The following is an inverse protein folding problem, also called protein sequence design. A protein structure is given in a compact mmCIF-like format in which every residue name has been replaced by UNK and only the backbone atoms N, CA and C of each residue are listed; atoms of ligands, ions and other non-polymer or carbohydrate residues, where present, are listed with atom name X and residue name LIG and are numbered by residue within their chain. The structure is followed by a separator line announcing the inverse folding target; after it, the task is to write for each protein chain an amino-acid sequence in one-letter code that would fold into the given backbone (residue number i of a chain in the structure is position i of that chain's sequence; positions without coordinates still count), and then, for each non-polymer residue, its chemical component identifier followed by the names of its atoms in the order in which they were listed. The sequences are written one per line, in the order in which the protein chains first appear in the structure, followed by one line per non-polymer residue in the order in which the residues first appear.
data_IF_824793525758
#
_entry.id   IF_824793525758
#
_cell.length_a   1.000
_cell.length_b   1.000
_cell.length_c   1.000
_cell.angle_alpha   90.00
_cell.angle_beta   90.00
_cell.angle_gamma   90.00
#
_symmetry.space_group_name_H-M   'P 1'
#
loop_
_entity.id
_entity.type
_entity.pdbx_description
1 polymer ?
#
# COMPACT_ATOMS: atom_id res chain seq x y z
N UNK A 1 -14.95 -11.44 -16.14
CA UNK A 1 -14.14 -10.54 -15.52
C UNK A 1 -12.80 -9.84 -16.03
N UNK A 2 -12.21 -9.58 -15.55
CA UNK A 2 -11.05 -8.33 -15.69
C UNK A 2 -10.06 -9.61 -15.58
N UNK A 3 -10.21 -11.00 -15.29
CA UNK A 3 -9.17 -11.56 -14.87
C UNK A 3 -8.12 -11.62 -13.44
N UNK A 4 -8.84 -10.75 -12.73
CA UNK A 4 -8.35 -10.33 -11.71
C UNK A 4 -8.79 -11.73 -10.62
N UNK A 5 -7.77 -12.76 -9.59
CA UNK A 5 -7.74 -13.50 -9.19
C UNK A 5 -8.27 -13.39 -7.43
N UNK A 6 -7.29 -12.42 -7.04
CA UNK A 6 -7.44 -12.37 -5.90
C UNK A 6 -7.19 -10.64 -5.71
N UNK A 7 -8.16 -9.60 -4.71
CA UNK A 7 -8.08 -8.21 -4.38
C UNK A 7 -7.48 -8.38 -3.21
N UNK A 8 -6.51 -7.38 -2.57
CA UNK A 8 -6.67 -6.16 -1.40
C UNK A 8 -7.80 -6.02 -1.23
N UNK A 9 -8.59 -5.54 -0.34
CA UNK A 9 -9.93 -4.74 0.12
C UNK A 9 -9.36 -4.12 1.73
N UNK A 10 -9.10 -2.80 1.81
CA UNK A 10 -8.62 -1.92 2.85
C UNK A 10 -9.96 -1.72 3.47
N UNK A 11 -9.82 -1.69 4.82
CA UNK A 11 -10.65 -1.03 5.88
C UNK A 11 -10.19 0.58 5.77
N UNK A 12 -10.84 1.35 6.12
CA UNK A 12 -10.58 2.85 6.10
C UNK A 12 -11.25 3.43 7.60
N UNK A 13 -10.08 3.89 8.30
CA UNK A 13 -10.49 4.56 9.75
C UNK A 13 -9.67 6.34 9.09
N UNK A 14 -10.45 7.01 10.14
CA UNK A 14 -9.94 8.93 9.99
C UNK A 14 -10.60 9.31 11.28
N UNK A 15 -9.95 10.19 11.24
CA UNK A 15 -10.48 11.04 12.53
C UNK A 15 -11.40 10.81 13.17
N UNK A 16 -12.88 11.13 12.68
CA UNK A 16 -14.13 10.93 12.94
C UNK A 16 -14.62 9.12 13.10
N UNK A 17 -13.58 8.73 12.96
CA UNK A 17 -14.20 6.68 13.06
C UNK A 17 -14.07 6.23 11.82
N UNK A 18 -14.48 4.96 11.27
CA UNK A 18 -14.27 4.18 10.46
C UNK A 18 -15.37 4.74 9.39
N UNK A 19 -14.57 4.66 7.91
CA UNK A 19 -15.24 5.40 6.77
C UNK A 19 -15.90 4.00 6.34
N UNK A 20 -14.94 2.96 6.58
CA UNK A 20 -15.48 1.30 6.17
C UNK A 20 -14.39 0.39 7.27
N UNK A 21 -15.01 -0.54 7.99
CA UNK A 21 -14.75 -0.91 9.28
C UNK A 21 -14.08 -2.16 8.91
N UNK A 22 -13.46 -2.52 10.09
CA UNK A 22 -12.98 -3.65 9.30
C UNK A 22 -13.20 -4.92 9.78
N UNK A 23 -14.75 -4.73 10.64
CA UNK A 23 -15.60 -6.01 10.43
C UNK A 23 -16.32 -6.45 8.99
N UNK A 24 -16.80 -4.70 8.44
CA UNK A 24 -16.92 -5.48 7.12
C UNK A 24 -16.44 -5.61 5.83
N UNK A 25 -14.83 -5.18 6.19
CA UNK A 25 -13.44 -5.80 5.45
C UNK A 25 -13.91 -7.91 6.10
N UNK A 26 -13.89 -8.08 7.02
CA UNK A 26 -13.50 -9.29 7.54
C UNK A 26 -14.72 -10.42 6.98
N UNK A 27 -16.07 -9.37 7.27
CA UNK A 27 -17.32 -10.24 6.57
C UNK A 27 -16.99 -10.73 4.86
N UNK A 28 -16.39 -9.74 4.49
CA UNK A 28 -16.21 -9.95 3.04
C UNK A 28 -15.31 -10.94 2.38
N UNK A 29 -14.17 -10.73 3.21
CA UNK A 29 -13.39 -11.75 3.27
C UNK A 29 -13.67 -13.37 3.81
N UNK A 30 -14.56 -13.25 4.54
CA UNK A 30 -14.81 -14.56 5.14
C UNK A 30 -16.09 -15.18 4.06
N UNK A 31 -16.86 -14.11 3.69
CA UNK A 31 -18.01 -15.10 2.77
C UNK A 31 -16.74 -15.46 1.22
N UNK A 32 -16.01 -14.22 0.49
CA UNK A 32 -15.08 -14.94 -0.56
C UNK A 32 -13.33 -14.95 0.25
N UNK A 33 -12.86 -16.14 0.71
CA UNK A 33 -11.54 -16.29 1.15
C UNK A 33 -10.87 -16.27 -0.07
N UNK A 34 -10.97 -16.80 -1.09
CA UNK A 34 -10.63 -17.28 -2.30
C UNK A 34 -10.28 -16.04 -3.23
N UNK A 35 -10.59 -15.29 -3.01
CA UNK A 35 -11.11 -13.87 -3.94
C UNK A 35 -10.43 -12.53 -3.65
N UNK A 36 -10.40 -12.33 -1.70
CA UNK A 36 -10.36 -11.17 -0.95
C UNK A 36 -9.60 -11.47 0.23
N UNK A 37 -8.14 -10.48 0.55
CA UNK A 37 -7.50 -10.35 1.63
C UNK A 37 -7.93 -8.89 2.12
N UNK A 38 -8.10 -9.05 3.12
CA UNK A 38 -8.14 -7.91 4.19
C UNK A 38 -7.05 -7.34 4.93
N UNK A 39 -7.39 -6.33 4.70
CA UNK A 39 -5.93 -5.05 5.16
C UNK A 39 -6.33 -4.45 6.44
N UNK A 40 -6.07 -4.26 7.47
CA UNK A 40 -6.72 -3.49 8.56
C UNK A 40 -6.53 -1.90 8.29
N UNK A 41 -7.18 -1.53 9.11
CA UNK A 41 -7.23 0.02 9.38
C UNK A 41 -7.48 0.52 10.59
N UNK A 42 -6.73 1.70 11.28
CA UNK A 42 -7.01 1.76 13.01
C UNK A 42 -7.28 3.22 13.43
N UNK A 43 -7.52 3.45 14.88
CA UNK A 43 -7.90 4.26 15.19
C UNK A 43 -6.01 5.05 15.57
N UNK A 44 -5.74 6.51 15.33
CA UNK A 44 -4.53 6.67 15.59
C UNK A 44 -4.67 7.34 16.95
N UNK A 45 -5.50 7.82 17.10
CA UNK A 45 -6.05 8.34 18.66
C UNK A 45 -5.63 7.59 20.03
N UNK A 46 -5.89 6.13 19.56
CA UNK A 46 -6.14 5.46 20.76
C UNK A 46 -4.58 4.17 20.25
N UNK A 47 -3.43 4.42 20.58
CA UNK A 47 -2.26 3.58 20.09
C UNK A 47 -2.37 2.10 20.55
N UNK A 48 -3.12 2.09 22.01
CA UNK A 48 -2.85 0.82 22.46
C UNK A 48 -4.14 0.46 22.11
N UNK A 49 -5.34 0.69 21.63
CA UNK A 49 -6.90 -0.14 21.04
C UNK A 49 -5.92 -0.31 19.21
N UNK A 50 -5.43 0.57 19.13
CA UNK A 50 -5.17 0.33 17.48
C UNK A 50 -4.14 -0.66 17.70
N UNK A 51 -2.80 -1.38 18.19
CA UNK A 51 -2.30 -1.87 18.50
C UNK A 51 -3.22 -3.47 18.79
N UNK A 52 -4.03 -3.70 19.46
CA UNK A 52 -4.98 -4.57 19.95
C UNK A 52 -5.85 -5.13 18.42
N UNK A 53 -6.65 -4.04 18.24
CA UNK A 53 -7.36 -4.25 16.93
C UNK A 53 -6.01 -4.57 16.13
N UNK A 54 -5.32 -4.18 15.60
CA UNK A 54 -4.65 -4.92 14.33
C UNK A 54 -3.89 -6.04 14.58
N UNK A 55 -3.71 -6.59 15.84
CA UNK A 55 -3.17 -8.00 16.07
C UNK A 55 -4.49 -8.98 16.10
N UNK A 56 -5.57 -8.76 16.47
CA UNK A 56 -6.88 -9.61 16.54
C UNK A 56 -7.38 -9.90 14.80
N UNK A 57 -6.91 -8.53 14.01
CA UNK A 57 -7.37 -8.45 13.02
C UNK A 57 -6.40 -9.68 12.16
N UNK A 58 -5.09 -9.43 12.48
CA UNK A 58 -4.21 -10.19 11.85
C UNK A 58 -4.13 -12.26 12.61
N UNK A 59 -4.51 -12.09 14.18
CA UNK A 59 -4.41 -13.53 14.15
C UNK A 59 -6.17 -13.88 14.14
N UNK A 60 -6.96 -13.16 13.96
CA UNK A 60 -8.44 -14.22 14.18
C UNK A 60 -8.94 -13.93 12.44
N UNK A 61 -8.39 -12.63 11.87
CA UNK A 61 -9.47 -12.77 11.14
C UNK A 61 -8.24 -12.82 9.40
N UNK A 62 -7.35 -13.46 9.80
CA UNK A 62 -6.32 -13.37 8.64
C UNK A 62 -5.89 -12.34 7.92
N UNK A 63 -6.33 -11.10 8.23
CA UNK A 63 -5.97 -10.04 7.48
C UNK A 63 -4.29 -9.68 7.22
N UNK A 64 -4.12 -9.21 6.18
CA UNK A 64 -2.68 -9.51 5.52
C UNK A 64 -1.82 -8.37 5.49
N UNK A 65 -2.17 -6.81 6.16
CA UNK A 65 -1.42 -6.06 6.32
C UNK A 65 -2.72 -4.55 6.95
N UNK A 66 -1.79 -3.64 7.40
CA UNK A 66 -1.83 -2.42 7.99
C UNK A 66 -2.05 -1.25 6.72
N UNK A 67 -2.89 -0.79 6.42
CA UNK A 67 -3.12 0.38 5.87
C UNK A 67 -3.70 1.71 6.66
N UNK A 68 -2.84 3.09 6.87
CA UNK A 68 -3.34 4.50 6.95
C UNK A 68 -2.65 5.29 6.02
N UNK A 69 -3.88 6.17 6.42
CA UNK A 69 -3.68 7.38 4.72
C UNK A 69 -3.23 8.98 5.83
N UNK A 70 -1.58 8.95 5.59
CA UNK A 70 -1.40 10.31 6.86
C UNK A 70 -1.96 11.43 6.36
N UNK A 71 -2.36 11.83 4.93
CA UNK A 71 -3.56 12.81 4.21
C UNK A 71 -4.90 13.22 5.14
N UNK A 72 -5.51 11.89 5.36
CA UNK A 72 -6.56 11.82 6.15
C UNK A 72 -6.14 12.00 7.58
N UNK A 73 -5.50 12.25 8.16
CA UNK A 73 -4.75 12.28 9.55
C UNK A 73 -4.22 13.64 10.05
N UNK A 74 -3.85 14.27 8.87
CA UNK A 74 -2.92 15.02 8.45
C UNK A 74 -1.85 15.24 9.76
N UNK A 75 -1.09 14.12 9.13
CA UNK A 75 -0.03 13.07 10.02
C UNK A 75 0.97 12.60 9.33
N UNK A 76 2.03 13.16 9.05
CA UNK A 76 3.19 12.66 8.16
C UNK A 76 3.89 11.45 8.69
N UNK A 77 4.06 10.35 7.98
CA UNK A 77 3.99 8.53 8.36
C UNK A 77 5.39 8.95 9.43
N UNK A 78 5.97 9.67 9.69
CA UNK A 78 7.25 9.51 11.12
C UNK A 78 6.72 10.22 12.42
N UNK A 79 5.36 10.44 12.14
CA UNK A 79 4.92 11.14 13.24
C UNK A 79 5.07 9.67 14.54
N UNK A 80 5.28 10.37 15.86
CA UNK A 80 5.29 9.31 16.77
C UNK A 80 3.22 8.24 17.36
N UNK A 81 3.00 8.74 16.43
CA UNK A 81 1.61 8.08 16.77
C UNK A 81 1.36 6.72 15.96
N UNK A 82 2.34 6.83 14.77
CA UNK A 82 2.68 5.61 13.54
C UNK A 82 3.64 4.37 14.68
N UNK A 83 4.80 4.61 15.24
CA UNK A 83 5.59 4.00 15.45
C UNK A 83 5.11 2.75 16.62
N UNK A 84 4.19 2.77 17.40
CA UNK A 84 3.80 1.73 18.40
C UNK A 84 3.27 0.34 17.03
N UNK A 85 2.77 0.98 16.13
CA UNK A 85 1.30 0.21 15.00
C UNK A 85 2.85 -0.01 13.93
N UNK A 86 3.82 0.30 13.31
CA UNK A 86 5.21 -0.03 12.85
C UNK A 86 5.69 -1.42 13.67
N UNK A 87 5.65 -0.95 15.25
CA UNK A 87 6.50 -2.31 15.79
C UNK A 87 5.32 -3.68 15.88
N UNK A 88 4.46 -3.39 16.09
CA UNK A 88 3.29 -4.66 15.80
C UNK A 88 3.52 -4.91 14.66
N UNK A 89 3.72 -3.98 13.30
CA UNK A 89 3.26 -5.10 11.78
C UNK A 89 4.33 -5.70 11.84
N UNK A 90 5.61 -5.63 12.29
CA UNK A 90 6.74 -5.95 12.20
C UNK A 90 7.23 -7.49 12.83
N UNK A 91 6.49 -7.32 14.63
CA UNK A 91 6.24 -8.57 15.24
C UNK A 91 4.83 -9.56 14.37
N UNK A 92 3.99 -9.19 13.71
CA UNK A 92 3.16 -9.88 13.12
C UNK A 92 3.67 -10.38 11.56
N UNK A 93 5.04 -9.86 11.36
CA UNK A 93 4.97 -9.85 9.88
C UNK A 93 4.17 -9.80 8.63
N UNK A 94 3.40 -8.45 8.88
CA UNK A 94 2.76 -8.15 7.94
C UNK A 94 2.70 -6.29 7.56
N UNK A 95 2.88 -6.19 5.89
CA UNK A 95 2.90 -4.88 5.61
C UNK A 95 2.75 -4.00 6.52
N UNK A 96 3.28 -2.73 6.70
CA UNK A 96 2.70 -1.07 6.56
C UNK A 96 2.26 -0.48 5.18
N UNK A 97 0.94 -0.57 4.89
CA UNK A 97 0.66 0.37 3.62
C UNK A 97 0.35 1.61 3.65
N UNK A 98 0.44 2.77 3.14
CA UNK A 98 -0.02 3.73 2.91
C UNK A 98 0.17 4.84 1.66
N UNK A 99 -0.72 5.58 1.61
CA UNK A 99 -0.78 6.42 0.42
C UNK A 99 0.23 7.17 0.46
N UNK A 100 1.27 7.52 -0.51
CA UNK A 100 2.23 8.57 -1.10
C UNK A 100 1.90 9.03 -1.86
N UNK A 101 2.51 10.66 -2.05
CA UNK A 101 1.77 11.85 -3.25
C UNK A 101 0.65 12.71 -2.79
N UNK A 102 0.08 13.23 -3.71
CA UNK A 102 -0.84 14.42 -3.82
C UNK A 102 -1.82 13.52 -3.08
N UNK A 103 -3.23 14.28 -2.07
CA UNK A 103 -4.71 13.89 -2.27
C UNK A 103 -5.28 14.55 -2.94
N UNK A 104 -6.16 13.53 -3.08
CA UNK A 104 -7.30 13.87 -4.11
C UNK A 104 -8.07 14.81 -3.53
N UNK A 105 -8.62 14.91 -2.45
CA UNK A 105 -9.95 15.59 -1.41
C UNK A 105 -8.85 16.88 -1.51
N UNK A 106 -9.56 18.21 -0.93
CA UNK A 106 -9.12 19.45 -0.76
C UNK A 106 -8.37 19.85 0.38
N UNK A 107 -7.31 18.54 0.90
CA UNK A 107 -6.44 18.56 1.87
C UNK A 107 -5.16 19.13 1.44
N UNK A 108 -4.07 19.29 2.51
CA UNK A 108 -2.61 19.33 2.10
C UNK A 108 -1.97 17.85 1.90
N UNK A 109 -1.35 18.07 0.98
CA UNK A 109 -0.44 17.08 -0.10
C UNK A 109 1.06 16.26 0.97
N UNK A 110 1.52 17.71 1.59
CA UNK A 110 2.76 17.05 2.66
C UNK A 110 3.07 16.10 3.41
N UNK A 111 1.69 15.64 3.96
CA UNK A 111 2.13 14.68 4.74
C UNK A 111 2.39 13.10 3.80
N UNK A 112 1.66 12.97 2.54
CA UNK A 112 2.30 12.25 1.68
C UNK A 112 3.69 12.29 0.85
N UNK A 113 4.73 13.46 1.19
CA UNK A 113 5.48 13.36 0.49
C UNK A 113 6.94 12.26 1.44
N UNK A 114 7.06 11.62 0.04
CA UNK A 114 8.19 10.34 0.63
C UNK A 114 9.34 11.03 1.42
N UNK A 115 9.97 11.83 1.07
CA UNK A 115 11.79 12.60 1.64
C UNK A 115 10.64 13.75 2.13
N UNK A 116 11.60 13.96 3.98
CA UNK A 116 12.05 12.71 4.67
C UNK A 116 11.67 12.03 5.59
N UNK A 117 9.85 12.25 5.79
CA UNK A 117 9.05 11.19 6.01
C UNK A 117 9.24 9.70 6.19
N UNK A 118 8.99 9.03 5.08
CA UNK A 118 8.96 8.04 4.68
C UNK A 118 10.16 7.56 4.88
N UNK A 119 11.23 8.31 4.39
CA UNK A 119 12.59 7.98 4.48
C UNK A 119 12.88 7.91 5.90
N UNK A 120 12.57 8.65 7.04
CA UNK A 120 13.03 8.17 8.87
C UNK A 120 12.15 7.18 8.68
N UNK A 121 10.92 6.78 8.56
CA UNK A 121 10.34 5.36 9.09
C UNK A 121 11.23 4.34 7.97
N UNK A 122 11.97 4.23 7.13
CA UNK A 122 12.40 3.33 6.92
C UNK A 122 13.92 2.86 7.28
N UNK A 123 14.39 4.09 7.57
CA UNK A 123 15.62 4.11 8.74
C UNK A 123 15.49 3.51 10.03
N UNK A 124 14.30 4.32 10.37
CA UNK A 124 13.95 3.80 12.04
C UNK A 124 13.54 2.30 12.20
N UNK A 125 13.08 1.59 11.04
CA UNK A 125 12.38 0.27 10.64
C UNK A 125 12.64 -0.61 10.06
N UNK A 126 14.10 -1.04 10.00
CA UNK A 126 14.72 -1.69 8.46
C UNK A 126 13.93 -2.70 8.29
N UNK A 127 13.18 -3.56 9.53
CA UNK A 127 12.74 -4.74 9.27
C UNK A 127 11.08 -4.74 8.51
N UNK A 128 10.56 -3.71 8.81
CA UNK A 128 8.82 -2.91 8.39
C UNK A 128 9.09 -3.06 6.78
N UNK A 129 8.24 -3.89 6.28
CA UNK A 129 7.65 -4.08 4.93
C UNK A 129 6.95 -2.72 4.93
N UNK A 130 7.09 -1.63 3.98
CA UNK A 130 6.45 -0.85 3.64
C UNK A 130 5.94 -0.54 2.24
N UNK A 131 4.71 -0.30 2.25
CA UNK A 131 3.75 -0.79 0.74
C UNK A 131 3.36 0.85 0.66
N UNK A 132 4.35 1.57 -0.78
CA UNK A 132 4.14 3.49 -0.56
C UNK A 132 2.58 3.37 -2.01
N UNK A 133 2.02 3.59 -1.30
CA UNK A 133 0.88 3.32 -2.82
C UNK A 133 0.56 4.77 -3.29
N UNK A 134 0.12 4.56 -4.79
CA UNK A 134 -0.61 6.01 -5.77
C UNK A 134 1.06 6.86 -6.12
N UNK A 135 1.82 5.57 -6.72
CA UNK A 135 3.56 6.04 -7.24
C UNK A 135 4.12 7.37 -6.97
N UNK A 136 3.40 8.20 -5.63
CA UNK A 136 3.99 9.31 -5.08
C UNK A 136 3.79 10.77 -5.67
N UNK A 137 3.36 10.30 -6.86
CA UNK A 137 3.05 11.86 -7.59
C UNK A 137 2.63 13.03 -6.93
N UNK A 138 3.03 14.48 -6.90
CA UNK A 138 4.07 14.51 -8.10
C UNK A 138 5.65 14.16 -7.82
N UNK A 139 6.05 13.65 -6.42
CA UNK A 139 7.20 12.97 -5.94
C UNK A 139 7.88 11.69 -6.10
N UNK A 140 7.25 11.25 -7.72
CA UNK A 140 7.57 9.84 -7.88
C UNK A 140 8.67 9.67 -8.12
N UNK A 141 9.91 10.32 -8.53
CA UNK A 141 11.42 10.20 -8.44
C UNK A 141 11.88 10.09 -6.86
N UNK A 142 11.47 10.95 -5.82
CA UNK A 142 11.88 10.40 -4.53
C UNK A 142 11.39 9.56 -3.92
N UNK A 143 10.18 8.67 -4.43
CA UNK A 143 9.71 7.49 -4.50
C UNK A 143 10.36 6.45 -4.73
N UNK A 144 11.08 6.45 -6.02
CA UNK A 144 11.56 5.75 -7.22
C UNK A 144 13.05 5.31 -5.95
N UNK A 145 13.27 6.75 -5.86
CA UNK A 145 14.87 6.63 -5.19
C UNK A 145 14.72 5.74 -3.61
N UNK A 146 13.42 6.11 -2.90
CA UNK A 146 13.55 5.55 -1.43
C UNK A 146 13.45 4.02 -1.69
N UNK A 147 12.32 3.22 -2.92
CA UNK A 147 12.47 2.17 -3.51
C UNK A 147 13.64 1.05 -3.73
N UNK A 148 15.05 2.07 -4.45
CA UNK A 148 16.13 1.62 -4.75
C UNK A 148 17.01 1.33 -3.41
N UNK A 149 16.84 2.52 -2.62
CA UNK A 149 17.76 2.78 -1.70
C UNK A 149 17.46 1.60 -0.35
N UNK A 150 16.41 1.75 0.08
CA UNK A 150 15.74 0.41 1.44
C UNK A 150 15.05 -0.74 0.55
N UNK A 151 15.80 -1.84 1.48
CA UNK A 151 15.53 -3.47 1.00
C UNK A 151 14.39 -3.55 0.96
N UNK A 152 13.44 -2.69 2.03
CA UNK A 152 12.12 -3.13 2.60
C UNK A 152 10.76 -2.16 2.25
N UNK A 153 11.27 -1.18 1.37
CA UNK A 153 10.28 -0.49 0.57
C UNK A 153 10.17 -0.67 -0.44
N UNK A 154 8.65 -1.13 -1.27
CA UNK A 154 7.82 -1.48 -2.40
C UNK A 154 6.84 0.15 -2.50
N UNK A 155 7.20 -0.12 -4.27
CA UNK A 155 5.81 0.94 -4.53
C UNK A 155 4.63 0.23 -5.20
N UNK A 156 3.08 0.98 -4.80
CA UNK A 156 1.98 0.28 -5.03
C UNK A 156 1.47 1.27 -6.13
N UNK A 157 1.44 0.77 -7.45
CA UNK A 157 0.54 1.61 -8.49
C UNK A 157 -0.92 1.77 -8.44
N UNK A 158 -1.88 1.53 -7.29
CA UNK A 158 -2.76 2.07 -7.43
C UNK A 158 -3.39 3.84 -7.91
N UNK A 159 -4.16 3.87 -8.22
CA UNK A 159 -4.99 5.12 -8.69
C UNK A 159 -4.47 5.53 -9.36
N UNK A 160 -3.32 4.98 -10.38
CA UNK A 160 -2.40 5.48 -11.72
C UNK A 160 -2.91 4.17 -12.22
N UNK A 161 -3.39 4.86 -14.10
CA UNK A 161 -3.48 3.87 -15.54
C UNK A 161 -1.67 3.59 -15.81
N UNK A 162 -1.52 2.97 -16.34
CA UNK A 162 0.07 2.10 -16.78
C UNK A 162 0.60 3.35 -17.97
N UNK A 163 -0.70 3.79 -18.83
CA UNK A 163 -0.25 4.90 -19.50
C UNK A 163 0.56 5.83 -18.84
N UNK A 164 -0.43 6.56 -17.59
CA UNK A 164 -0.14 7.54 -17.05
C UNK A 164 1.54 7.49 -16.15
N UNK A 165 2.00 6.49 -16.11
CA UNK A 165 3.39 6.25 -15.44
C UNK A 165 4.50 7.43 -15.84
N UNK A 166 5.24 7.89 -14.70
CA UNK A 166 6.41 8.67 -15.53
C UNK A 166 7.33 8.02 -15.46
N UNK A 167 8.13 8.10 -16.61
CA UNK A 167 9.34 7.88 -17.29
C UNK A 167 10.22 6.92 -16.10
N UNK A 168 10.12 7.67 -14.69
CA UNK A 168 11.14 7.33 -14.00
C UNK A 168 11.07 5.75 -13.81
N UNK A 169 9.43 5.69 -12.94
CA UNK A 169 9.10 3.92 -12.59
C UNK A 169 8.82 3.48 -13.63
N UNK A 170 8.53 4.05 -15.04
CA UNK A 170 8.64 3.18 -15.77
C UNK A 170 10.04 2.08 -16.08
N UNK A 171 11.37 2.81 -16.09
CA UNK A 171 12.29 2.43 -16.21
C UNK A 171 12.79 1.61 -14.90
N UNK A 172 12.15 1.76 -13.72
CA UNK A 172 12.56 1.29 -12.68
C UNK A 172 11.91 -0.01 -12.83
N UNK A 173 10.22 0.04 -12.94
CA UNK A 173 10.00 -1.54 -13.32
C UNK A 173 10.29 -2.08 -14.37
N UNK A 174 10.75 -1.78 -15.54
CA UNK A 174 11.24 -2.35 -16.12
C UNK A 174 13.23 -3.35 -15.91
N UNK A 175 13.55 -2.30 -14.99
CA UNK A 175 15.38 -2.81 -14.31
C UNK A 175 15.12 -3.11 -13.02
N UNK A 176 15.79 -2.82 -12.40
CA UNK A 176 16.25 -3.12 -10.77
C UNK A 176 15.21 -2.98 -9.96
N UNK A 177 13.80 -2.52 -10.29
CA UNK A 177 12.84 -2.14 -9.38
C UNK A 177 11.90 -3.71 -9.62
N UNK A 178 11.65 -4.37 -10.81
CA UNK A 178 10.95 -5.35 -11.23
C UNK A 178 10.28 -6.08 -9.72
N UNK A 179 11.17 -6.48 -9.06
CA UNK A 179 10.56 -7.02 -7.45
C UNK A 179 10.09 -6.04 -6.50
N UNK A 180 10.14 -4.61 -6.77
CA UNK A 180 9.67 -3.75 -6.30
C UNK A 180 8.11 -2.95 -6.19
N UNK A 181 7.73 -3.31 -7.38
CA UNK A 181 6.37 -2.51 -8.07
C UNK A 181 5.78 -3.42 -8.14
N UNK A 182 4.22 -3.04 -7.34
CA UNK A 182 3.05 -3.76 -7.40
C UNK A 182 1.93 -3.26 -7.67
N UNK A 183 1.39 -4.43 -8.88
CA UNK A 183 0.06 -3.70 -9.47
C UNK A 183 -1.03 -3.55 -8.34
N UNK A 184 -1.90 -2.05 -8.52
CA UNK A 184 -3.20 -1.98 -7.92
C UNK A 184 -3.59 -0.88 -9.07
N UNK A 185 -5.31 -1.07 -9.34
CA UNK A 185 -6.34 0.10 -9.63
C UNK A 185 -6.40 1.09 -8.54
N UNK A 186 -6.99 0.97 -7.32
CA UNK A 186 -8.04 1.44 -6.31
C UNK A 186 -9.31 1.38 -7.11
N UNK A 187 -9.80 0.43 -6.91
CA UNK A 187 -11.01 -0.04 -7.51
C UNK A 187 -12.01 0.99 -6.52
N UNK A 188 -12.90 1.64 -5.92
CA UNK A 188 -13.74 1.94 -7.42
C UNK A 188 -13.83 3.00 -8.32
N UNK A 189 -12.12 3.99 -8.58
CA UNK A 189 -11.71 4.81 -8.98
C UNK A 189 -11.82 4.34 -10.28
N UNK A 190 -10.65 3.64 -10.65
CA UNK A 190 -10.10 2.99 -12.35
C UNK A 190 -10.73 1.40 -12.22
N UNK A 191 -10.92 1.10 -13.11
CA UNK A 191 -11.54 -0.89 -13.21
C UNK A 191 -10.31 -0.73 -13.49
N UNK A 192 -10.23 -2.58 -12.80
CA UNK A 192 -8.89 -3.43 -13.16
C UNK A 192 -8.61 -3.66 -14.62
N UNK A 193 -10.14 -3.79 -15.26
CA UNK A 193 -9.76 -3.82 -16.89
C UNK A 193 -9.31 -2.72 -17.68
N UNK A 194 -9.36 -1.08 -17.35
CA UNK A 194 -8.75 -0.25 -18.13
C UNK A 194 -7.12 -0.77 -17.44
N UNK A 195 -6.75 -1.18 -16.16
CA UNK A 195 -5.26 -0.47 -16.13
C UNK A 195 -4.82 -1.91 -16.77
N UNK A 196 -5.46 -2.99 -16.93
CA UNK A 196 -4.86 -4.51 -17.26
C UNK A 196 -4.86 -3.71 -19.26
N UNK A 197 -6.01 -3.47 -19.47
CA UNK A 197 -5.51 -2.67 -21.36
C UNK A 197 -4.45 -1.98 -21.29
N UNK A 198 -3.64 -1.24 -20.61
CA UNK A 198 -2.72 -0.19 -21.03
C UNK A 198 -1.62 -1.04 -20.24
N UNK A 199 -1.30 -2.33 -20.36
CA UNK A 199 -0.08 -2.94 -19.67
C UNK A 199 0.68 -2.90 -21.22
N UNK A 200 0.65 -3.02 -22.22
CA UNK A 200 1.21 -3.33 -23.30
C UNK A 200 2.22 -1.56 -23.37
N UNK A 201 1.71 -0.47 -22.72
CA UNK A 201 2.45 0.52 -22.99
C UNK A 201 3.49 0.76 -22.04
N UNK A 202 3.34 -0.50 -20.99
CA UNK A 202 4.60 -0.59 -20.22
C UNK A 202 6.09 -1.34 -20.95
N UNK A 203 5.47 -2.01 -21.88
CA UNK A 203 6.72 -2.66 -22.33
C UNK A 203 7.64 -3.55 -21.29
N UNK A 204 6.92 -4.13 -20.54
CA UNK A 204 7.52 -5.40 -19.62
C UNK A 204 7.54 -6.72 -20.75
N UNK A 205 8.55 -7.52 -19.99
CA UNK A 205 9.51 -8.79 -20.50
C UNK A 205 8.39 -9.85 -19.71
N UNK A 206 7.79 -11.00 -19.85
CA UNK A 206 7.07 -12.00 -19.44
C UNK A 206 7.35 -11.77 -17.91
N UNK A 207 8.76 -11.98 -17.73
CA UNK A 207 8.90 -12.16 -16.47
C UNK A 207 8.67 -10.85 -15.10
N UNK A 208 9.09 -9.63 -15.76
CA UNK A 208 8.79 -8.73 -15.33
C UNK A 208 6.96 -8.42 -14.77
N UNK A 209 6.26 -8.84 -16.45
CA UNK A 209 4.66 -8.68 -16.05
C UNK A 209 4.23 -9.68 -14.84
N UNK A 210 4.53 -10.94 -15.05
CA UNK A 210 4.14 -11.84 -13.63
C UNK A 210 4.69 -10.86 -12.24
N UNK A 211 5.73 -10.55 -12.49
CA UNK A 211 6.34 -9.94 -10.96
C UNK A 211 4.92 -8.92 -11.05
N UNK A 212 4.98 -8.31 -11.62
CA UNK A 212 4.34 -6.76 -11.66
C UNK A 212 2.80 -7.54 -11.11
N UNK A 213 2.18 -8.29 -12.09
CA UNK A 213 0.61 -8.15 -11.55
C UNK A 213 0.57 -9.24 -10.31
N UNK A 214 1.33 -10.21 -10.03
CA UNK A 214 1.21 -11.31 -9.14
C UNK A 214 2.23 -11.40 -7.82
N UNK A 215 3.26 -12.01 -8.38
CA UNK A 215 4.49 -12.37 -7.66
C UNK A 215 5.23 -11.54 -6.36
N UNK A 216 5.15 -10.16 -6.57
CA UNK A 216 5.26 -9.20 -5.79
C UNK A 216 4.57 -9.27 -4.88
N UNK A 217 3.35 -9.12 -4.86
CA UNK A 217 2.03 -8.54 -3.75
C UNK A 217 2.08 -10.12 -3.12
N UNK A 218 2.13 -11.36 -4.12
CA UNK A 218 2.27 -12.46 -3.24
C UNK A 218 3.26 -12.73 -2.23
N UNK A 219 4.16 -12.21 -2.67
CA UNK A 219 5.44 -12.16 -1.42
C UNK A 219 5.82 -11.52 -0.50
N UNK A 220 4.94 -9.91 -0.73
CA UNK A 220 5.36 -9.15 0.11
C UNK A 220 3.67 -9.77 1.42
N UNK A 221 2.86 -9.54 1.13
CA UNK A 221 1.65 -9.99 1.39
C UNK A 221 1.77 -10.96 2.24
N UNK A 222 2.24 -12.26 2.01
CA UNK A 222 2.53 -13.57 2.39
C UNK A 222 0.67 -14.04 1.61
N UNK A 223 0.85 -14.65 0.67
CA UNK A 223 -0.54 -14.92 -0.31
C UNK A 223 -0.14 -16.65 -1.11
#
# INVERSE_FOLDING_TARGET
GAGVQRALVSAWWGPEGPLLSNDHVAELVHAHPDRFVGIASVDLKRPMDAVRELRRRVTEDGFRGLRLLPWLWELPPDDRRYYPLYAACVELGVPFCLQVGHTGPLMPSEFGRPIPHLERVALDFPELTIVAGHIGAPWTAEMVFLARKFANVYIDTSAYRPSRYPAELVEFLRGRGRKKVLFGSNWPMLPPSTCLGDLPALGLDDEATRLFLHDNAARVFGL
#
